data_IF_975749501645
#
_entry.id   IF_975749501645
#
_cell.length_a   1.000
_cell.length_b   1.000
_cell.length_c   1.000
_cell.angle_alpha   90.00
_cell.angle_beta   90.00
_cell.angle_gamma   90.00
#
_symmetry.space_group_name_H-M   'P 1'
#
loop_
_entity.id
_entity.type
_entity.pdbx_description
1 polymer ?
#
# COMPACT_ATOMS: atom_id res chain seq x y z
N UNK A 1 -27.78 -16.98 3.22
CA UNK A 1 -26.66 -16.20 3.38
C UNK A 1 -25.94 -15.67 2.44
N UNK A 2 -27.21 -15.16 1.07
CA UNK A 2 -26.54 -14.41 -0.12
C UNK A 2 -27.37 -12.97 0.18
N UNK A 3 -27.99 -13.04 1.42
CA UNK A 3 -28.65 -11.36 1.40
C UNK A 3 -28.05 -10.37 1.96
N UNK A 4 -26.13 -10.75 2.09
CA UNK A 4 -25.77 -10.04 2.37
C UNK A 4 -25.12 -8.38 1.36
N UNK A 5 -25.08 -9.14 0.18
CA UNK A 5 -24.27 -9.47 -0.98
C UNK A 5 -25.78 -8.11 -1.90
N UNK A 6 -26.84 -7.87 -1.89
CA UNK A 6 -27.98 -7.58 -2.24
C UNK A 6 -28.63 -6.21 -1.98
N UNK A 7 -27.77 -5.87 -0.60
CA UNK A 7 -28.80 -4.75 0.03
C UNK A 7 -27.66 -3.47 0.19
N UNK A 8 -25.75 -3.61 -0.41
CA UNK A 8 -25.14 -2.43 -0.92
C UNK A 8 -24.86 -2.81 -2.39
N UNK A 9 -25.77 -1.71 -3.34
CA UNK A 9 -25.94 -1.77 -4.45
C UNK A 9 -24.15 -1.25 -4.97
N UNK A 10 -23.40 -1.85 -6.06
CA UNK A 10 -22.05 -1.23 -6.64
C UNK A 10 -21.96 -0.19 -6.73
N UNK A 11 -22.57 0.59 -6.74
CA UNK A 11 -22.11 2.35 -6.49
C UNK A 11 -21.49 2.49 -5.00
N UNK A 12 -22.71 1.82 -3.93
CA UNK A 12 -21.55 2.36 -2.69
C UNK A 12 -20.58 1.52 -2.04
N UNK A 13 -20.40 0.02 -2.52
CA UNK A 13 -19.36 -0.95 -2.51
C UNK A 13 -18.25 -0.18 -3.34
N UNK A 14 -17.96 0.64 -4.37
CA UNK A 14 -17.60 0.73 -5.15
C UNK A 14 -16.64 2.41 -4.22
N UNK A 15 -17.68 3.21 -4.06
CA UNK A 15 -17.35 4.06 -2.73
C UNK A 15 -17.03 3.80 -1.77
N UNK A 16 -16.85 2.97 -0.81
CA UNK A 16 -15.90 2.53 0.10
C UNK A 16 -14.84 2.10 0.08
N UNK A 17 -14.38 1.31 -1.02
CA UNK A 17 -13.25 0.99 -1.75
C UNK A 17 -12.32 2.51 -1.92
N UNK A 18 -12.97 3.15 -1.98
CA UNK A 18 -11.82 4.56 -2.92
C UNK A 18 -12.01 5.30 -1.28
N UNK A 19 -12.56 5.42 -0.54
CA UNK A 19 -12.66 6.01 1.08
C UNK A 19 -11.66 5.43 1.40
N UNK A 20 -11.68 3.98 1.67
CA UNK A 20 -10.83 3.14 2.47
C UNK A 20 -9.44 2.97 1.80
N UNK A 21 -9.17 2.75 0.57
CA UNK A 21 -7.53 3.40 0.27
C UNK A 21 -7.63 4.78 0.12
N UNK A 22 -8.02 5.94 0.15
CA UNK A 22 -7.76 7.12 0.51
C UNK A 22 -7.19 7.05 2.46
N UNK A 23 -7.79 6.33 3.13
CA UNK A 23 -7.69 6.17 4.65
C UNK A 23 -6.38 5.55 4.72
N UNK A 24 -6.49 4.57 3.86
CA UNK A 24 -4.80 3.36 3.93
C UNK A 24 -3.56 4.35 3.27
N UNK A 25 -3.74 4.97 2.49
CA UNK A 25 -2.89 6.07 2.11
C UNK A 25 -2.70 6.85 2.79
N UNK A 26 -3.25 7.30 3.87
CA UNK A 26 -3.11 8.65 4.91
C UNK A 26 -2.04 7.22 5.87
N UNK A 27 -2.78 6.30 6.81
CA UNK A 27 -1.93 5.70 7.41
C UNK A 27 -0.11 5.10 6.67
N UNK A 28 -0.69 4.77 5.59
CA UNK A 28 0.93 4.40 5.03
C UNK A 28 1.94 5.60 4.77
N UNK A 29 1.11 7.04 4.71
CA UNK A 29 2.28 8.37 4.65
C UNK A 29 2.74 8.67 5.99
N UNK A 30 1.67 8.44 7.00
CA UNK A 30 2.28 8.40 8.55
C UNK A 30 3.10 7.61 8.89
N UNK A 31 2.81 6.12 8.75
CA UNK A 31 4.21 5.78 8.34
C UNK A 31 5.65 6.12 8.27
N UNK A 32 5.37 6.51 6.60
CA UNK A 32 6.69 7.04 6.19
C UNK A 32 7.54 7.98 6.86
N UNK A 33 6.42 8.88 7.16
CA UNK A 33 6.84 10.20 7.92
C UNK A 33 7.42 9.90 9.37
N UNK A 34 6.76 8.97 9.78
CA UNK A 34 7.85 8.07 11.40
C UNK A 34 8.76 7.78 10.49
N UNK A 35 8.87 6.92 10.15
CA UNK A 35 10.32 6.27 9.28
C UNK A 35 11.23 7.15 8.94
N UNK A 36 10.92 8.47 8.42
CA UNK A 36 11.81 9.22 8.03
C UNK A 36 12.39 9.93 9.45
N UNK A 37 11.40 10.33 10.50
CA UNK A 37 12.03 10.98 11.54
C UNK A 37 12.93 9.88 12.31
N UNK A 38 12.74 8.65 12.77
CA UNK A 38 13.43 7.64 13.24
C UNK A 38 14.80 7.52 12.54
N UNK A 39 14.79 7.33 11.03
CA UNK A 39 15.95 7.45 10.54
C UNK A 39 16.64 8.32 10.42
N UNK A 40 16.38 9.44 11.16
CA UNK A 40 17.19 10.65 11.24
C UNK A 40 17.19 11.46 9.84
N UNK A 41 16.62 11.43 8.89
CA UNK A 41 16.44 11.70 7.22
C UNK A 41 15.74 13.00 7.65
N UNK A 42 15.08 13.86 5.90
CA UNK A 42 14.50 14.74 6.09
C UNK A 42 13.11 14.37 6.59
N UNK A 43 12.39 14.97 6.98
CA UNK A 43 10.91 14.25 7.22
C UNK A 43 10.20 14.63 5.36
N UNK A 44 9.54 13.37 5.24
CA UNK A 44 9.22 13.25 3.89
C UNK A 44 9.54 13.12 2.66
N UNK A 45 10.92 13.30 2.48
CA UNK A 45 11.91 12.80 1.56
C UNK A 45 11.15 12.15 0.51
N UNK A 46 10.57 11.12 1.21
CA UNK A 46 10.08 9.87 -0.26
C UNK A 46 9.02 10.76 -1.03
N UNK A 47 8.09 11.36 -0.09
CA UNK A 47 7.01 12.31 -0.91
C UNK A 47 7.60 13.68 -2.18
N UNK A 48 8.75 14.10 -1.35
CA UNK A 48 10.05 15.37 -2.39
C UNK A 48 9.95 14.36 -3.66
N UNK A 49 10.65 13.41 -3.23
CA UNK A 49 11.23 12.46 -4.27
C UNK A 49 10.09 12.21 -5.54
N UNK A 50 9.32 11.41 -5.19
CA UNK A 50 8.12 11.50 -6.25
C UNK A 50 7.21 12.71 -6.61
N UNK A 51 7.31 13.85 -6.01
CA UNK A 51 7.25 15.05 -6.70
C UNK A 51 7.80 15.51 -7.63
N UNK A 52 9.42 15.68 -6.94
CA UNK A 52 10.43 15.71 -8.24
C UNK A 52 10.45 15.00 -9.41
N UNK A 53 10.08 13.39 -9.23
CA UNK A 53 10.66 12.67 -10.25
C UNK A 53 9.05 12.90 -11.39
N UNK A 54 7.75 12.75 -10.57
CA UNK A 54 6.91 13.02 -11.54
C UNK A 54 6.05 14.58 -12.32
N UNK A 55 6.77 15.62 -11.34
CA UNK A 55 6.07 16.82 -11.67
C UNK A 55 7.05 17.91 -12.04
N UNK A 56 8.50 17.54 -11.91
CA UNK A 56 9.34 18.52 -11.47
C UNK A 56 9.89 19.71 -10.67
N UNK A 57 8.84 19.83 -9.68
CA UNK A 57 8.57 20.49 -8.70
C UNK A 57 9.39 20.48 -8.03
N UNK A 58 10.06 20.99 -6.84
CA UNK A 58 10.79 21.22 -6.14
C UNK A 58 10.30 21.78 -4.93
N UNK A 59 11.31 21.71 -3.80
CA UNK A 59 11.12 22.14 -1.81
C UNK A 59 9.85 21.69 -1.69
N UNK A 60 9.01 22.14 -0.76
CA UNK A 60 7.56 22.27 -0.26
C UNK A 60 6.93 21.69 -1.03
N UNK A 61 6.80 22.12 -2.23
CA UNK A 61 6.05 21.90 -3.53
C UNK A 61 6.01 20.64 -4.26
N UNK A 62 7.21 19.95 -4.25
CA UNK A 62 7.38 19.04 -4.27
C UNK A 62 6.86 17.78 -3.35
N UNK A 63 7.13 17.80 -1.98
CA UNK A 63 6.60 16.87 -1.08
C UNK A 63 5.26 17.13 -1.15
N UNK A 64 4.46 17.93 -1.06
CA UNK A 64 3.04 18.14 -0.83
C UNK A 64 2.41 17.48 -2.56
N UNK A 65 3.11 17.93 -3.33
CA UNK A 65 2.68 17.37 -5.08
C UNK A 65 2.56 15.73 -4.89
N UNK A 66 3.80 14.76 -4.41
CA UNK A 66 3.86 14.07 -3.87
C UNK A 66 3.17 13.28 -3.16
N UNK A 67 2.87 13.94 -1.86
CA UNK A 67 2.20 13.38 -0.98
C UNK A 67 0.42 12.99 -1.13
N UNK A 68 0.00 13.94 -2.26
CA UNK A 68 -1.20 13.79 -3.02
C UNK A 68 -1.42 12.78 -4.16
N UNK A 69 -0.38 12.47 -4.44
CA UNK A 69 -0.35 11.74 -5.75
C UNK A 69 -0.24 10.37 -4.95
N UNK A 70 0.32 10.37 -4.04
CA UNK A 70 0.54 8.98 -3.10
C UNK A 70 -1.26 8.81 -2.81
N UNK A 71 -2.14 9.68 -1.99
CA UNK A 71 -3.27 9.45 -1.69
C UNK A 71 -3.72 9.30 -3.22
N UNK A 72 -3.83 10.09 -3.81
CA UNK A 72 -4.75 9.70 -5.23
C UNK A 72 -4.53 8.02 -5.79
N UNK A 73 -3.67 7.63 -5.38
CA UNK A 73 -2.78 6.04 -5.84
C UNK A 73 -3.67 4.91 -4.99
N UNK A 74 -3.54 5.36 -3.32
CA UNK A 74 -3.98 4.39 -2.63
C UNK A 74 -5.38 4.77 -2.82
N UNK A 75 -6.11 5.61 -3.14
CA UNK A 75 -7.88 6.17 -3.95
C UNK A 75 -8.15 5.08 -4.64
N UNK A 76 -6.94 4.76 -5.59
CA UNK A 76 -7.31 4.11 -7.19
C UNK A 76 -7.21 3.36 -7.07
N UNK A 77 -6.48 2.48 -6.16
CA UNK A 77 -6.06 1.29 -5.67
C UNK A 77 -6.98 0.45 -5.01
N UNK A 78 -7.75 1.28 -4.01
CA UNK A 78 -8.71 0.79 -3.37
C UNK A 78 -10.39 0.53 -3.68
N UNK A 79 -10.01 1.72 -4.76
CA UNK A 79 -11.19 1.23 -5.98
C UNK A 79 -11.30 0.15 -6.99
N UNK A 80 -10.00 -0.30 -7.74
CA UNK A 80 -9.83 -1.37 -8.02
C UNK A 80 -9.68 -2.62 -6.77
N UNK A 81 -9.70 -2.77 -6.17
CA UNK A 81 -9.71 -3.55 -4.72
C UNK A 81 -11.07 -4.03 -4.61
N UNK A 82 -12.24 -2.63 -4.29
CA UNK A 82 -14.02 -3.34 -4.13
C UNK A 82 -13.81 -3.72 -5.67
N UNK A 83 -13.56 -3.59 -6.79
CA UNK A 83 -13.85 -3.64 -7.56
C UNK A 83 -13.89 -5.42 -7.92
N UNK A 84 -12.38 -5.69 -7.84
CA UNK A 84 -12.04 -7.16 -8.07
C UNK A 84 -13.01 -7.78 -6.87
N UNK A 85 -13.08 -7.60 -5.77
CA UNK A 85 -13.82 -8.08 -4.62
C UNK A 85 -15.38 -8.45 -4.67
N UNK A 86 -15.81 -7.38 -5.79
CA UNK A 86 -17.50 -7.38 -6.17
C UNK A 86 -17.33 -8.51 -6.72
N UNK A 87 -17.10 -8.40 -8.02
CA UNK A 87 -16.85 -9.91 -8.94
C UNK A 87 -16.61 -11.03 -8.85
N UNK A 88 -15.30 -11.22 -7.69
CA UNK A 88 -14.78 -12.70 -7.44
C UNK A 88 -15.13 -12.85 -6.10
N UNK A 89 -16.48 -13.52 -6.04
CA UNK A 89 -16.56 -15.13 -5.27
C UNK A 89 -16.04 -15.00 -3.90
N UNK A 90 -14.83 -15.54 -4.08
CA UNK A 90 -13.49 -15.76 -2.80
C UNK A 90 -13.36 -14.35 -2.00
N UNK A 91 -13.50 -13.00 -2.62
CA UNK A 91 -13.32 -12.13 -2.16
C UNK A 91 -14.12 -11.31 -1.65
N UNK A 92 -15.44 -11.66 -2.01
CA UNK A 92 -16.36 -11.11 -1.27
C UNK A 92 -16.32 -10.58 -0.11
N UNK A 93 -16.37 -9.16 0.35
CA UNK A 93 -16.17 -8.41 1.76
C UNK A 93 -17.46 -8.77 2.39
N UNK A 94 -17.46 -9.21 3.50
CA UNK A 94 -19.10 -9.51 4.48
C UNK A 94 -18.83 -9.10 5.85
N UNK A 95 -17.90 -8.57 6.26
CA UNK A 95 -17.53 -8.37 7.36
C UNK A 95 -16.48 -7.94 7.61
N UNK A 96 -16.01 -6.98 8.87
CA UNK A 96 -14.65 -5.88 9.08
C UNK A 96 -13.12 -6.90 8.74
N UNK A 97 -13.48 -7.94 9.53
CA UNK A 97 -12.43 -9.18 9.62
C UNK A 97 -12.25 -9.63 8.01
N UNK A 98 -12.75 -10.08 6.99
CA UNK A 98 -12.60 -10.53 5.94
C UNK A 98 -12.22 -8.60 4.89
N UNK A 99 -12.90 -8.00 5.35
CA UNK A 99 -12.36 -6.74 5.08
C UNK A 99 -10.98 -6.30 4.78
N UNK A 100 -10.26 -6.61 5.91
CA UNK A 100 -9.31 -6.02 6.91
C UNK A 100 -8.08 -7.37 6.19
N UNK A 101 -7.96 -8.29 6.07
CA UNK A 101 -7.61 -9.55 5.21
C UNK A 101 -7.46 -8.96 3.70
N UNK A 102 -8.21 -8.64 2.87
CA UNK A 102 -8.53 -8.65 1.80
C UNK A 102 -7.46 -6.96 1.45
N UNK A 103 -8.04 -6.18 2.31
CA UNK A 103 -6.99 -4.72 2.50
C UNK A 103 -5.84 -5.33 2.61
N UNK A 104 -5.17 -5.86 3.58
CA UNK A 104 -4.21 -6.60 3.63
C UNK A 104 -3.58 -7.46 2.27
N UNK A 105 -4.15 -8.50 1.59
CA UNK A 105 -3.52 -8.86 0.49
C UNK A 105 -3.85 -7.80 -0.50
N UNK A 106 -4.01 -6.89 -1.08
CA UNK A 106 -4.65 -5.79 -1.90
C UNK A 106 -3.09 -4.77 -2.24
N UNK A 107 -2.53 -4.68 0.02
CA UNK A 107 -1.70 -3.92 -0.40
C UNK A 107 -0.11 -4.52 -0.65
N UNK A 108 -0.33 -5.77 0.05
CA UNK A 108 0.78 -6.97 -0.93
C UNK A 108 0.77 -6.93 -1.77
N UNK A 109 -0.09 -6.97 -2.75
CA UNK A 109 -0.20 -7.68 -4.05
C UNK A 109 0.68 -5.88 -4.85
N UNK A 110 0.16 -5.20 -4.17
CA UNK A 110 0.47 -4.04 -5.13
C UNK A 110 2.15 -3.46 -4.70
N UNK A 111 2.48 -3.67 -3.01
CA UNK A 111 3.83 -4.30 -3.38
C UNK A 111 4.24 -5.26 -4.45
N UNK A 112 4.04 -6.09 -4.26
CA UNK A 112 4.89 -7.27 -4.84
C UNK A 112 4.92 -6.89 -6.60
N UNK A 113 3.90 -6.12 -7.15
CA UNK A 113 3.63 -6.36 -8.76
C UNK A 113 3.90 -4.81 -8.94
N UNK A 114 3.81 -3.82 -8.24
CA UNK A 114 4.37 -2.42 -8.22
C UNK A 114 5.50 -1.83 -7.80
N UNK A 115 5.77 -2.44 -6.21
CA UNK A 115 6.88 -2.06 -5.45
C UNK A 115 8.00 -2.65 -5.93
N UNK A 116 8.14 -4.11 -5.93
CA UNK A 116 9.07 -5.08 -5.83
C UNK A 116 9.70 -4.81 -7.48
N UNK A 117 9.55 -5.19 -8.87
CA UNK A 117 10.10 -4.75 -9.58
C UNK A 117 10.47 -3.27 -9.65
N UNK A 118 9.68 -2.60 -9.70
CA UNK A 118 10.05 -1.32 -9.88
C UNK A 118 11.50 -1.15 -8.91
N UNK A 119 11.45 -1.49 -7.60
CA UNK A 119 12.18 -1.78 -6.97
C UNK A 119 13.43 -2.46 -6.82
N UNK A 120 13.49 -3.73 -7.77
CA UNK A 120 14.65 -4.32 -8.46
C UNK A 120 15.28 -4.18 -9.13
N UNK A 121 14.34 -3.08 -10.67
CA UNK A 121 15.16 -2.82 -11.23
C UNK A 121 15.64 -1.25 -10.98
N UNK A 122 15.02 -0.65 -10.21
CA UNK A 122 15.61 0.16 -9.76
C UNK A 122 16.86 -0.06 -8.62
N UNK A 123 16.58 -0.68 -7.57
CA UNK A 123 17.65 -1.36 -6.95
C UNK A 123 18.97 -2.25 -7.46
N UNK A 124 18.49 -2.34 -9.05
CA UNK A 124 19.69 -2.54 -9.56
C UNK A 124 20.63 -1.93 -9.85
N UNK A 125 19.93 -0.84 -10.68
CA UNK A 125 20.15 0.71 -11.65
C UNK A 125 21.27 1.53 -10.27
N UNK A 126 20.57 1.58 -8.91
CA UNK A 126 21.00 2.34 -7.58
C UNK A 126 21.30 1.87 -6.39
N UNK A 127 21.89 0.55 -6.85
CA UNK A 127 22.14 -0.22 -5.73
C UNK A 127 24.01 -0.29 -6.05
N UNK A 128 24.02 -0.89 -7.59
CA UNK A 128 25.52 -0.88 -8.08
C UNK A 128 26.05 0.74 -8.35
N UNK A 129 25.55 1.71 -8.00
CA UNK A 129 25.99 2.97 -8.17
C UNK A 129 26.16 4.01 -6.82
N UNK A 130 24.95 3.68 -5.77
CA UNK A 130 25.20 4.65 -4.89
C UNK A 130 24.77 3.62 -3.37
N UNK A 131 24.95 2.58 -2.73
CA UNK A 131 25.19 1.36 -1.77
C UNK A 131 25.43 2.62 -0.55
N UNK A 132 25.63 3.82 -0.48
CA UNK A 132 25.70 4.86 0.94
C UNK A 132 24.71 5.53 1.10
N UNK A 133 23.82 5.42 0.23
CA UNK A 133 22.34 6.75 0.65
C UNK A 133 21.72 5.59 1.30
N UNK A 134 20.95 6.51 2.19
CA UNK A 134 19.97 6.36 3.36
C UNK A 134 18.64 5.65 2.78
N UNK A 135 18.39 6.06 1.60
CA UNK A 135 17.21 5.39 0.54
C UNK A 135 17.25 3.81 0.73
N UNK A 136 18.44 3.43 0.13
CA UNK A 136 18.49 1.88 0.25
C UNK A 136 18.50 1.21 1.77
N UNK A 137 18.59 1.73 3.04
CA UNK A 137 17.97 0.97 4.29
C UNK A 137 16.92 0.96 4.51
N UNK A 138 16.16 2.16 3.74
CA UNK A 138 14.67 2.51 4.27
C UNK A 138 13.86 1.35 2.99
N UNK A 139 14.39 0.96 1.78
CA UNK A 139 13.99 -0.10 0.81
C UNK A 139 13.92 -1.26 1.73
N UNK A 140 15.13 -1.99 2.42
CA UNK A 140 14.95 -2.98 2.65
C UNK A 140 14.15 -3.41 3.87
N UNK A 141 13.83 -2.40 4.88
CA UNK A 141 13.55 -2.12 6.33
C UNK A 141 11.43 -2.45 6.14
N UNK A 142 11.76 -1.46 4.52
CA UNK A 142 10.21 -1.83 3.99
C UNK A 142 9.79 -3.50 3.54
N UNK A 143 10.76 -3.79 3.13
CA UNK A 143 10.42 -5.29 2.51
C UNK A 143 10.24 -6.30 3.18
N UNK A 144 11.48 -5.82 4.52
CA UNK A 144 11.04 -6.73 5.71
C UNK A 144 10.02 -6.86 6.89
N UNK A 145 9.59 -5.12 6.93
CA UNK A 145 8.38 -5.25 7.84
C UNK A 145 7.39 -5.73 6.88
N UNK A 146 6.66 -5.39 5.27
CA UNK A 146 5.91 -5.90 4.57
C UNK A 146 6.08 -7.62 4.96
N UNK A 147 7.09 -8.43 4.43
CA UNK A 147 7.23 -9.30 4.86
C UNK A 147 6.77 -10.42 6.41
N UNK A 148 7.22 -9.76 7.21
CA UNK A 148 6.79 -9.87 8.45
C UNK A 148 5.05 -10.01 8.82
N UNK A 149 4.57 -8.46 8.02
CA UNK A 149 2.98 -8.64 8.22
C UNK A 149 2.13 -10.23 7.25
N UNK A 150 3.07 -9.71 6.06
CA UNK A 150 2.51 -11.70 5.62
C UNK A 150 2.61 -12.29 6.29
N UNK A 151 3.79 -12.85 7.00
CA UNK A 151 4.01 -13.84 7.94
C UNK A 151 3.54 -13.65 8.92
N UNK A 152 2.65 -12.72 9.60
CA UNK A 152 1.62 -12.95 10.85
C UNK A 152 0.26 -13.25 9.66
N UNK A 153 -0.08 -12.85 8.39
CA UNK A 153 -1.03 -13.01 7.64
C UNK A 153 -1.47 -14.69 7.31
N UNK A 154 -0.05 -14.62 6.80
CA UNK A 154 0.08 -16.47 6.71
C UNK A 154 -0.56 -17.19 8.00
N UNK A 155 0.14 -17.26 8.72
CA UNK A 155 0.18 -17.68 10.05
C UNK A 155 -1.68 -18.05 10.75
N UNK A 156 -2.15 -16.52 10.62
CA UNK A 156 -3.78 -16.37 10.76
C UNK A 156 -4.41 -17.40 9.88
N UNK A 157 -3.97 -17.58 8.35
CA UNK A 157 -5.07 -17.87 7.56
C UNK A 157 -4.47 -19.53 7.38
N UNK A 158 -3.05 -20.30 8.04
CA UNK A 158 -2.97 -21.59 7.89
C UNK A 158 -3.51 -21.74 9.57
N UNK A 159 -3.64 -21.34 10.55
CA UNK A 159 -4.32 -21.93 11.56
C UNK A 159 -5.78 -21.85 11.68
N UNK A 160 -6.48 -21.23 10.31
CA UNK A 160 -7.96 -21.28 10.49
C UNK A 160 -8.19 -21.94 9.15
N UNK A 161 -7.32 -22.38 8.34
CA UNK A 161 -7.93 -23.58 7.51
C UNK A 161 -7.05 -24.75 7.24
N UNK A 162 -5.63 -24.89 7.87
CA UNK A 162 -5.09 -26.03 8.25
C UNK A 162 -4.70 -26.81 9.10
N UNK A 163 -5.91 -26.52 10.56
CA UNK A 163 -5.95 -27.27 11.61
C UNK A 163 -7.26 -28.01 11.41
N UNK A 164 -7.27 -29.35 10.93
CA UNK A 164 -7.94 -30.54 10.81
C UNK A 164 -7.50 -31.51 11.43
#
# INVERSE_FOLDING_TARGET
>A
MMQLYLKMGVRNYLLFGLVSGFIAAIFEASAFYIFDALSGISIGIQFTDIGIKLFHFYGITAQVSGLLMHFLVGTVVGFFAALISFYIKPFNIFNSRKGFLIGLLAGFLILILFSLPVNIFLLHLYVYENYHKASTLFYYSMHIFFGMVWGIFLGLINKKYFHK
#
